data_IF_458377329924
#
_entry.id   IF_458377329924
#
_cell.length_a   1.000
_cell.length_b   1.000
_cell.length_c   1.000
_cell.angle_alpha   90.00
_cell.angle_beta   90.00
_cell.angle_gamma   90.00
#
_symmetry.space_group_name_H-M   'P 1'
#
loop_
_entity.id
_entity.type
_entity.pdbx_description
1 polymer ?
#
# COMPACT_ATOMS: atom_id res chain seq x y z
N UNK A 1 -25.23 52.21 32.51
CA UNK A 1 -25.93 50.30 32.50
C UNK A 1 -25.08 50.11 30.67
N UNK A 2 -24.50 51.00 30.66
CA UNK A 2 -23.52 50.59 28.79
C UNK A 2 -22.45 49.86 28.74
N UNK A 3 -21.94 48.91 29.88
CA UNK A 3 -20.83 48.00 29.84
C UNK A 3 -20.86 46.53 29.78
N UNK A 4 -22.59 46.27 30.35
CA UNK A 4 -22.60 44.49 30.04
C UNK A 4 -22.71 43.97 28.85
N UNK A 5 -23.48 45.13 27.84
CA UNK A 5 -23.73 45.12 26.46
C UNK A 5 -22.45 44.19 25.70
N UNK A 6 -20.97 45.00 25.97
CA UNK A 6 -19.80 44.42 25.30
C UNK A 6 -19.12 43.27 25.41
N UNK A 7 -19.89 42.55 26.80
CA UNK A 7 -19.37 41.52 27.04
C UNK A 7 -20.34 40.33 26.19
N UNK A 8 -21.64 40.26 25.99
CA UNK A 8 -22.45 39.35 25.53
C UNK A 8 -21.94 38.86 24.28
N UNK A 9 -21.43 39.66 22.90
CA UNK A 9 -20.96 40.33 21.59
C UNK A 9 -19.97 39.41 21.60
N UNK A 10 -19.03 39.42 22.45
CA UNK A 10 -17.50 38.84 22.22
C UNK A 10 -17.80 37.45 22.65
N UNK A 11 -18.47 36.84 23.69
CA UNK A 11 -18.56 35.62 24.06
C UNK A 11 -19.66 34.46 22.86
N UNK A 12 -20.61 35.56 22.06
CA UNK A 12 -21.22 34.79 21.17
C UNK A 12 -20.15 34.90 20.31
N UNK A 13 -19.26 35.20 19.97
CA UNK A 13 -18.39 35.56 18.46
C UNK A 13 -17.21 34.32 18.84
N UNK A 14 -17.17 34.03 20.22
CA UNK A 14 -16.65 33.10 20.29
C UNK A 14 -17.05 31.61 20.49
N UNK A 15 -18.59 31.21 20.59
CA UNK A 15 -19.26 30.06 20.53
C UNK A 15 -19.54 29.77 18.91
N UNK A 16 -19.63 30.99 17.74
CA UNK A 16 -19.69 30.49 16.66
C UNK A 16 -18.64 30.36 15.83
N UNK A 17 -17.26 30.68 16.41
CA UNK A 17 -16.08 30.29 15.66
C UNK A 17 -15.76 28.68 16.47
N UNK A 18 -16.28 28.41 17.37
CA UNK A 18 -16.21 26.80 17.78
C UNK A 18 -17.01 26.42 17.13
N UNK A 19 -18.18 26.92 16.64
CA UNK A 19 -19.34 26.05 15.97
C UNK A 19 -18.94 25.49 14.65
N UNK A 20 -18.19 25.90 13.77
CA UNK A 20 -17.17 26.39 12.64
C UNK A 20 -16.03 25.25 12.74
N UNK A 21 -15.70 24.65 13.32
CA UNK A 21 -14.11 23.89 13.65
C UNK A 21 -14.79 22.60 13.37
N UNK A 22 -16.24 21.74 13.28
CA UNK A 22 -16.31 20.74 13.15
C UNK A 22 -16.53 20.81 11.64
N UNK A 23 -15.80 20.86 10.52
CA UNK A 23 -15.82 20.45 9.09
C UNK A 23 -15.14 19.35 9.20
N UNK A 24 -16.01 18.66 8.98
CA UNK A 24 -16.13 16.96 8.98
C UNK A 24 -14.92 16.84 7.76
N UNK A 25 -13.68 16.49 7.70
CA UNK A 25 -12.71 16.17 7.00
C UNK A 25 -12.96 15.02 5.97
N UNK A 26 -13.27 14.80 4.92
CA UNK A 26 -13.36 13.61 4.11
C UNK A 26 -12.01 13.44 3.65
N UNK A 27 -11.83 11.85 4.61
CA UNK A 27 -11.03 11.33 4.24
C UNK A 27 -10.46 10.62 2.67
N UNK A 28 -9.64 11.70 1.97
CA UNK A 28 -9.47 10.72 0.72
C UNK A 28 -9.39 9.42 0.47
N UNK A 29 -10.28 8.57 -0.50
CA UNK A 29 -10.36 7.40 -0.67
C UNK A 29 -8.89 6.80 -1.12
N UNK A 30 -8.61 6.04 -0.29
CA UNK A 30 -7.03 5.34 -1.04
C UNK A 30 -7.13 3.75 -1.55
N UNK A 31 -6.15 3.77 -2.36
CA UNK A 31 -6.16 2.35 -3.37
C UNK A 31 -5.76 1.14 -2.37
N UNK A 32 -6.93 0.42 -2.93
CA UNK A 32 -6.98 -0.91 -2.11
C UNK A 32 -6.59 -1.94 -2.67
N UNK A 33 -5.39 -2.46 -1.80
CA UNK A 33 -4.42 -3.86 -2.49
C UNK A 33 -4.90 -5.40 -2.25
N UNK A 34 -4.96 -6.13 -2.85
CA UNK A 34 -4.97 -7.63 -2.27
C UNK A 34 -3.64 -8.36 -2.72
N UNK A 35 -3.19 -9.16 -2.21
CA UNK A 35 -2.12 -9.66 -2.60
C UNK A 35 -2.67 -10.94 -2.60
N UNK A 36 -2.47 -11.83 -4.29
CA UNK A 36 -2.58 -12.59 -4.74
C UNK A 36 -1.28 -13.83 -4.49
N UNK A 37 -1.60 -15.62 -4.53
CA UNK A 37 -0.65 -16.18 -4.50
C UNK A 37 0.05 -16.30 -5.60
N UNK A 38 1.67 -16.24 -5.46
CA UNK A 38 2.92 -16.24 -6.78
C UNK A 38 2.34 -17.35 -6.91
N UNK A 39 2.71 -17.88 -8.41
CA UNK A 39 2.46 -19.56 -9.16
C UNK A 39 4.34 -19.29 -9.79
N UNK A 40 4.85 -20.57 -10.57
CA UNK A 40 5.58 -21.02 -10.88
C UNK A 40 5.34 -20.40 -12.55
N UNK A 41 6.13 -19.94 -13.53
CA UNK A 41 5.95 -19.49 -14.59
C UNK A 41 6.18 -20.82 -15.32
N UNK A 42 5.10 -21.30 -16.20
CA UNK A 42 5.02 -22.46 -16.56
C UNK A 42 5.91 -22.08 -17.95
N UNK A 43 6.08 -20.95 -19.09
CA UNK A 43 6.61 -20.47 -20.34
C UNK A 43 8.04 -20.43 -19.80
N UNK A 44 9.09 -20.12 -18.64
CA UNK A 44 10.57 -20.38 -18.48
C UNK A 44 11.11 -20.78 -17.70
N UNK A 45 12.45 -20.08 -17.71
CA UNK A 45 13.54 -20.89 -16.50
C UNK A 45 12.69 -21.32 -15.57
N UNK A 46 13.91 -22.44 -15.45
CA UNK A 46 13.71 -22.91 -13.58
C UNK A 46 13.86 -21.77 -12.55
N UNK A 47 12.57 -21.67 -11.73
CA UNK A 47 12.68 -21.05 -10.66
C UNK A 47 11.99 -19.42 -11.04
N UNK A 48 11.40 -19.60 -12.75
CA UNK A 48 10.86 -18.20 -12.81
C UNK A 48 9.44 -18.13 -11.59
N UNK A 49 8.94 -17.18 -10.89
CA UNK A 49 8.33 -16.74 -9.90
C UNK A 49 7.53 -15.91 -10.38
N UNK A 50 6.18 -15.93 -10.62
CA UNK A 50 5.09 -14.55 -10.97
C UNK A 50 4.82 -13.78 -9.91
N UNK A 51 4.20 -12.27 -9.69
CA UNK A 51 3.47 -12.01 -8.91
C UNK A 51 2.74 -11.46 -9.00
N UNK A 52 1.34 -11.52 -8.69
CA UNK A 52 0.26 -11.22 -8.78
C UNK A 52 -0.35 -10.62 -7.60
N UNK A 53 -1.49 -9.40 -7.93
CA UNK A 53 -2.66 -8.62 -7.00
C UNK A 53 -3.32 -8.41 -7.48
N UNK A 54 -4.78 -7.89 -7.02
CA UNK A 54 -5.66 -7.34 -7.41
C UNK A 54 -6.06 -5.78 -6.91
N UNK A 55 -5.81 -5.32 -7.55
CA UNK A 55 -6.15 -3.93 -7.61
C UNK A 55 -8.00 -3.40 -7.32
N UNK A 56 -8.33 -3.64 -5.91
CA UNK A 56 -10.04 -3.46 -5.80
C UNK A 56 -10.14 -2.31 -5.93
N UNK A 57 -9.53 -1.09 -5.66
CA UNK A 57 -9.97 0.00 -6.06
C UNK A 57 -8.56 1.14 -6.08
N UNK A 58 -8.83 1.83 -6.96
CA UNK A 58 -7.48 2.86 -7.77
C UNK A 58 -7.52 4.28 -6.13
N UNK A 59 -8.51 4.73 -5.73
CA UNK A 59 -8.65 5.66 -4.95
C UNK A 59 -8.51 7.33 -5.39
N UNK A 60 -8.78 8.48 -4.64
CA UNK A 60 -8.61 9.51 -5.76
C UNK A 60 -6.73 10.42 -5.32
N UNK A 61 -6.08 9.76 -4.68
CA UNK A 61 -4.67 9.97 -4.89
C UNK A 61 -3.94 9.16 -5.97
N UNK A 62 -3.40 9.75 -6.96
CA UNK A 62 -2.08 8.94 -8.26
C UNK A 62 -1.65 8.23 -7.43
N UNK A 63 -1.22 7.14 -7.76
CA UNK A 63 -0.20 5.81 -7.62
C UNK A 63 1.03 6.32 -8.51
N UNK A 64 1.95 6.62 -7.72
CA UNK A 64 3.26 7.17 -8.05
C UNK A 64 4.55 6.18 -8.41
N UNK A 65 3.83 4.46 -8.04
CA UNK A 65 4.65 3.23 -8.32
C UNK A 65 3.61 1.74 -7.24
N UNK A 66 3.49 0.58 -8.15
CA UNK A 66 3.08 -0.17 -7.18
C UNK A 66 3.62 -1.42 -7.80
N UNK A 67 3.18 -2.60 -7.05
CA UNK A 67 3.62 -3.69 -7.60
C UNK A 67 3.88 -5.00 -6.06
N UNK A 68 4.74 -5.38 -6.09
CA UNK A 68 4.98 -7.08 -5.38
C UNK A 68 6.32 -6.55 -3.93
N UNK A 69 6.57 -6.65 -3.08
CA UNK A 69 7.62 -6.29 -1.93
C UNK A 69 7.87 -7.54 -1.56
N UNK A 70 9.15 -8.31 -1.23
CA UNK A 70 9.35 -9.62 -0.80
C UNK A 70 10.82 -9.86 -0.58
N UNK A 71 10.60 -10.79 0.64
CA UNK A 71 11.81 -11.08 1.29
C UNK A 71 12.08 -12.64 0.87
N UNK A 72 13.05 -12.70 0.26
CA UNK A 72 13.59 -14.72 -0.06
C UNK A 72 14.73 -15.13 0.28
N UNK A 73 14.76 -16.46 0.98
CA UNK A 73 16.25 -16.94 1.34
C UNK A 73 16.67 -17.41 0.09
N UNK A 74 17.62 -16.94 -0.34
CA UNK A 74 18.62 -16.95 -1.88
C UNK A 74 19.43 -18.17 -1.45
N UNK A 75 20.17 -17.85 -0.36
CA UNK A 75 21.29 -18.56 -0.67
C UNK A 75 21.25 -19.62 1.08
N UNK A 76 20.49 -19.58 1.16
CA UNK A 76 20.38 -19.95 3.22
C UNK A 76 21.05 -19.07 3.75
N UNK A 77 21.43 -17.96 3.60
CA UNK A 77 22.73 -16.82 4.96
C UNK A 77 21.20 -15.41 4.53
N UNK A 78 20.79 -15.15 3.56
CA UNK A 78 19.63 -13.88 3.47
C UNK A 78 18.85 -13.57 4.38
N UNK A 79 19.05 -12.74 4.74
CA UNK A 79 17.55 -12.56 6.29
C UNK A 79 16.18 -12.71 5.76
N UNK A 80 15.45 -13.55 5.83
CA UNK A 80 13.89 -13.43 5.95
C UNK A 80 13.45 -12.94 6.66
N UNK A 81 12.66 -11.97 6.03
CA UNK A 81 11.80 -10.66 6.70
C UNK A 81 10.58 -11.07 6.39
N UNK A 82 8.75 -12.23 7.43
CA UNK A 82 8.20 -12.12 7.51
C UNK A 82 7.42 -11.18 7.03
N UNK A 83 7.62 -10.09 7.35
CA UNK A 83 6.55 -8.38 7.31
C UNK A 83 7.51 -7.58 6.39
N UNK A 84 8.05 -8.20 4.80
CA UNK A 84 8.97 -6.93 3.49
C UNK A 84 8.32 -5.64 3.76
N UNK A 85 8.97 -4.92 3.06
CA UNK A 85 8.76 -3.64 3.59
C UNK A 85 10.01 -2.76 2.19
N UNK A 86 9.06 -1.91 1.55
CA UNK A 86 9.74 -1.34 0.54
C UNK A 86 11.81 -0.68 0.72
N UNK A 87 11.31 -0.45 1.89
CA UNK A 87 12.41 0.43 2.56
C UNK A 87 13.55 -0.96 2.36
N UNK A 88 13.46 -1.80 2.79
CA UNK A 88 14.67 -2.84 3.58
C UNK A 88 14.42 -4.15 2.47
N UNK A 89 13.73 -4.23 1.86
CA UNK A 89 13.27 -5.65 0.85
C UNK A 89 13.40 -5.22 -0.33
N UNK A 90 13.39 -6.07 -1.57
CA UNK A 90 13.25 -6.60 -2.97
C UNK A 90 11.78 -5.91 -4.06
N UNK A 91 11.65 -5.55 -4.59
CA UNK A 91 11.04 -4.82 -5.59
C UNK A 91 10.68 -5.41 -6.63
N UNK A 92 9.38 -5.71 -6.89
CA UNK A 92 8.79 -6.22 -8.07
C UNK A 92 7.91 -5.44 -8.73
N UNK A 93 8.34 -4.42 -9.50
CA UNK A 93 7.24 -3.03 -9.77
C UNK A 93 6.66 -3.56 -11.12
N UNK A 94 5.25 -3.04 -11.21
CA UNK A 94 4.34 -3.02 -12.41
C UNK A 94 4.35 -1.86 -12.87
N UNK A 95 3.95 -1.99 -14.13
CA UNK A 95 3.38 -1.20 -14.95
C UNK A 95 2.32 -0.57 -15.05
N UNK A 96 2.52 0.87 -15.11
CA UNK A 96 1.57 1.58 -15.03
C UNK A 96 0.59 2.10 -16.09
N UNK A 97 -0.55 2.83 -16.00
CA UNK A 97 -1.71 3.41 -14.80
C UNK A 97 -1.67 1.98 -13.70
N UNK A 98 -2.15 1.97 -12.63
CA UNK A 98 -2.55 1.21 -11.61
C UNK A 98 -4.23 1.69 -12.01
N UNK A 99 -4.46 0.38 -12.29
CA UNK A 99 -6.37 0.55 -13.05
C UNK A 99 -6.32 -1.26 -12.16
N UNK A 100 -7.92 -1.50 -12.32
CA UNK A 100 -8.46 -2.20 -11.26
C UNK A 100 -8.29 -3.59 -11.96
N UNK A 101 -8.11 -4.36 -10.74
CA UNK A 101 -8.63 -5.70 -11.25
C UNK A 101 -7.42 -6.08 -10.75
N UNK A 102 -7.15 -8.05 -11.80
CA UNK A 102 -5.61 -8.61 -11.41
C UNK A 102 -4.60 -8.02 -12.59
N UNK A 103 -3.66 -7.97 -11.58
CA UNK A 103 -2.36 -7.78 -12.67
C UNK A 103 -1.59 -8.91 -11.84
N UNK A 104 -0.25 -8.82 -13.27
CA UNK A 104 0.67 -9.66 -12.54
C UNK A 104 1.86 -9.27 -13.17
N UNK A 105 3.14 -9.73 -12.67
CA UNK A 105 4.35 -9.56 -13.46
C UNK A 105 5.45 -10.50 -12.83
N UNK A 106 6.78 -10.92 -14.14
CA UNK A 106 7.38 -11.95 -13.62
C UNK A 106 8.57 -11.56 -12.93
N UNK A 107 8.86 -11.75 -11.70
CA UNK A 107 9.91 -11.54 -10.93
C UNK A 107 10.90 -12.15 -11.03
N UNK A 108 11.92 -11.86 -9.91
CA UNK A 108 13.24 -12.19 -10.86
C UNK A 108 13.57 -13.67 -10.67
N UNK A 109 14.57 -14.73 -10.69
CA UNK A 109 14.91 -16.28 -10.59
C UNK A 109 14.79 -15.94 -9.23
N UNK A 110 14.04 -17.24 -8.62
CA UNK A 110 13.91 -16.99 -7.20
C UNK A 110 13.94 -18.84 -6.76
N UNK A 111 14.99 -19.02 -7.03
CA UNK A 111 15.23 -21.06 -6.34
C UNK A 111 15.28 -21.04 -4.91
N UNK A 112 14.06 -21.12 -4.28
CA UNK A 112 13.58 -20.90 -3.30
C UNK A 112 12.54 -21.26 -2.90
N UNK A 113 11.99 -22.02 -2.14
CA UNK A 113 10.43 -22.53 -1.89
C UNK A 113 9.85 -21.42 -0.24
N UNK A 114 10.67 -19.99 -0.04
CA UNK A 114 10.82 -19.55 1.28
C UNK A 114 10.43 -18.19 0.96
N UNK A 115 9.77 -17.65 0.54
CA UNK A 115 8.90 -15.98 0.29
C UNK A 115 8.13 -15.40 0.73
N UNK A 116 8.62 -14.72 1.60
CA UNK A 116 7.13 -14.16 1.76
C UNK A 116 7.04 -12.76 1.39
N UNK A 117 6.18 -12.33 0.78
CA UNK A 117 5.64 -11.15 -0.42
C UNK A 117 4.51 -10.65 0.33
N UNK A 118 4.31 -9.27 -0.68
CA UNK A 118 3.24 -8.47 -0.20
C UNK A 118 3.25 -7.35 -0.91
N UNK A 119 1.49 -7.44 -1.83
CA UNK A 119 1.62 -5.89 -2.67
C UNK A 119 1.61 -4.46 -2.06
N UNK A 120 2.44 -3.99 -3.17
CA UNK A 120 2.45 -2.55 -2.33
C UNK A 120 1.84 -1.71 -3.20
N UNK A 121 1.72 -0.17 -2.93
CA UNK A 121 1.48 1.02 -3.84
C UNK A 121 2.17 2.57 -2.93
N UNK A 122 2.87 2.93 -3.85
CA UNK A 122 3.83 4.46 -3.26
C UNK A 122 2.54 5.26 -3.76
N UNK A 123 2.32 6.38 -3.11
CA UNK A 123 1.58 7.43 -3.48
C UNK A 123 2.16 8.39 -3.87
N UNK A 124 1.73 9.69 -5.06
CA UNK A 124 2.13 10.68 -4.85
C UNK A 124 2.69 11.54 -3.60
N UNK A 125 1.95 11.26 -3.22
CA UNK A 125 2.55 12.21 -1.11
C UNK A 125 3.14 11.32 -0.48
N UNK A 126 3.77 10.12 -1.15
CA UNK A 126 5.07 9.05 -0.78
C UNK A 126 4.75 8.09 -0.04
N UNK A 127 2.88 8.60 0.72
CA UNK A 127 2.47 7.21 1.70
C UNK A 127 2.99 5.79 0.78
N UNK A 128 2.30 4.73 1.67
CA UNK A 128 2.74 3.57 1.64
C UNK A 128 1.66 2.47 1.53
N UNK A 129 0.77 2.25 0.79
CA UNK A 129 -0.26 1.41 0.94
C UNK A 129 0.31 -0.55 0.80
N UNK A 130 -0.10 -1.33 1.31
CA UNK A 130 0.04 -2.54 1.38
C UNK A 130 -0.74 -3.18 1.55
N UNK A 131 -0.84 -4.79 1.14
CA UNK A 131 -2.00 -5.57 0.92
C UNK A 131 -1.75 -6.75 1.82
N UNK A 132 -2.25 -7.69 1.75
CA UNK A 132 -2.21 -8.92 3.26
C UNK A 132 -0.66 -9.50 2.86
N UNK A 133 0.06 -9.99 3.79
CA UNK A 133 1.24 -10.74 3.70
C UNK A 133 0.88 -12.09 3.49
N UNK A 134 1.50 -12.82 2.53
CA UNK A 134 2.03 -14.37 2.02
C UNK A 134 3.16 -14.66 2.29
N UNK A 135 2.94 -16.15 2.43
CA UNK A 135 4.17 -16.86 2.65
C UNK A 135 4.03 -17.89 1.37
N UNK A 136 5.03 -17.86 0.91
CA UNK A 136 5.38 -19.30 -0.28
C UNK A 136 6.31 -20.04 0.40
N UNK A 137 5.38 -21.47 0.29
CA UNK A 137 6.09 -22.80 0.82
C UNK A 137 6.05 -24.04 -0.06
N UNK A 138 6.93 -24.46 -0.40
CA UNK A 138 5.79 -25.79 -0.98
C UNK A 138 6.30 -26.94 -0.31
N UNK A 139 5.52 -27.75 0.33
CA UNK A 139 4.59 -28.56 1.09
C UNK A 139 5.80 -30.03 0.95
#
# INVERSE_FOLDING_TARGET
MKKLSRSLTTMLMVLVALSLSCTDHDIPEKIALKTLPIFSNPNQLKCSIVFALDVVRTGELPVKEYGAVYSANFDGHSPLTPTPTIETNLKVVFDLPASTGYKEEIGPQLCTNNIYYRAYAILIDDSVIYGDILHFRVD
#
